data_IF_573172470711
#
_entry.id   IF_573172470711
#
_cell.length_a   1.000
_cell.length_b   1.000
_cell.length_c   1.000
_cell.angle_alpha   90.00
_cell.angle_beta   90.00
_cell.angle_gamma   90.00
#
_symmetry.space_group_name_H-M   'P 1'
#
loop_
_entity.id
_entity.type
_entity.pdbx_description
1 polymer ?
#
# COMPACT_ATOMS: atom_id res chain seq x y z
N UNK A 1 2.13 27.26 2.75
CA UNK A 1 1.53 27.84 2.82
C UNK A 1 1.07 26.80 2.01
N UNK A 2 1.54 27.17 2.19
CA UNK A 2 0.75 26.58 1.29
C UNK A 2 0.33 26.25 1.16
N UNK A 3 0.64 26.08 0.37
CA UNK A 3 0.00 25.79 0.37
C UNK A 3 -0.42 25.00 -0.37
N UNK A 4 -0.26 25.15 -0.41
CA UNK A 4 -0.27 24.17 -1.12
C UNK A 4 -1.07 23.82 -0.68
N UNK A 5 -1.30 23.36 -0.70
CA UNK A 5 -1.60 22.49 -0.45
C UNK A 5 -2.73 22.81 -1.33
N UNK A 6 -3.00 23.87 -1.30
CA UNK A 6 -4.07 23.78 -1.50
C UNK A 6 -4.37 23.46 -3.03
N UNK A 7 -3.10 23.36 -3.21
CA UNK A 7 -3.63 22.98 -4.06
C UNK A 7 -3.87 22.17 -4.82
N UNK A 8 -4.33 21.31 -4.46
CA UNK A 8 -5.44 20.49 -5.91
C UNK A 8 -6.96 20.82 -5.37
N UNK A 9 -7.09 21.40 -6.35
CA UNK A 9 -8.79 21.93 -6.02
C UNK A 9 -9.74 20.99 -6.04
N UNK A 10 -9.24 19.96 -6.59
CA UNK A 10 -9.90 18.46 -6.97
C UNK A 10 -9.85 17.47 -5.59
N UNK A 11 -9.07 17.98 -4.23
CA UNK A 11 -9.13 17.60 -3.55
C UNK A 11 -8.18 16.26 -4.02
N UNK A 12 -7.79 16.16 -5.12
CA UNK A 12 -6.57 15.13 -4.96
C UNK A 12 -5.41 15.33 -4.88
N UNK A 13 -4.76 14.71 -4.21
CA UNK A 13 -2.83 15.03 -3.64
C UNK A 13 -2.50 14.10 -4.34
N UNK A 14 -1.41 14.62 -4.63
CA UNK A 14 -0.45 13.66 -5.34
C UNK A 14 -0.01 12.62 -4.28
N UNK A 15 0.62 11.65 -4.62
CA UNK A 15 1.36 10.49 -3.25
C UNK A 15 3.06 11.32 -3.67
N UNK A 16 3.11 11.08 -2.29
CA UNK A 16 4.87 11.85 -1.65
C UNK A 16 4.92 10.86 -0.78
N UNK A 17 6.19 10.65 -0.71
CA UNK A 17 7.45 9.69 0.19
C UNK A 17 6.86 10.67 1.65
N UNK A 18 6.80 9.58 2.57
CA UNK A 18 6.84 10.35 3.81
C UNK A 18 8.07 9.95 5.01
N UNK A 19 8.13 10.54 5.82
CA UNK A 19 9.27 10.23 6.34
C UNK A 19 8.11 9.48 7.85
N UNK A 20 7.50 8.59 7.55
CA UNK A 20 6.84 7.90 8.50
C UNK A 20 6.99 6.54 8.57
N UNK A 21 6.86 5.45 9.57
CA UNK A 21 7.42 4.12 9.56
C UNK A 21 5.76 3.36 9.86
N UNK A 22 5.30 2.63 9.46
CA UNK A 22 4.18 2.01 9.53
C UNK A 22 4.48 0.88 10.40
N UNK A 23 4.18 0.46 11.26
CA UNK A 23 4.24 -0.35 12.43
C UNK A 23 2.51 -0.92 12.50
N UNK A 24 3.14 -2.15 11.98
CA UNK A 24 1.35 -3.67 12.12
C UNK A 24 1.87 -4.94 12.77
N UNK A 25 0.82 -5.49 12.70
CA UNK A 25 1.03 -6.67 13.32
C UNK A 25 1.74 -7.82 12.91
N UNK A 26 1.34 -7.86 11.33
CA UNK A 26 2.26 -8.92 10.48
C UNK A 26 1.12 -9.48 9.64
N UNK A 27 -0.28 -9.11 9.89
CA UNK A 27 -1.43 -10.09 9.34
C UNK A 27 -1.68 -9.68 8.05
N UNK A 28 -2.15 -10.16 6.95
CA UNK A 28 -2.85 -9.43 5.73
C UNK A 28 -3.52 -8.48 6.13
N UNK A 29 -4.48 -8.81 7.14
CA UNK A 29 -5.52 -7.40 7.19
C UNK A 29 -4.65 -6.42 7.70
N UNK A 30 -3.94 -6.47 8.53
CA UNK A 30 -3.14 -5.19 9.05
C UNK A 30 -2.42 -4.47 8.22
N UNK A 31 -1.68 -5.18 7.10
CA UNK A 31 -1.61 -5.08 5.86
C UNK A 31 -2.43 -4.16 5.01
N UNK A 32 -3.63 -4.47 4.79
CA UNK A 32 -4.62 -4.14 4.27
C UNK A 32 -4.72 -2.25 5.00
N UNK A 33 -4.76 -2.67 6.20
CA UNK A 33 -5.27 -1.70 6.82
C UNK A 33 -3.88 -0.22 6.57
N UNK A 34 -2.61 -0.81 6.52
CA UNK A 34 -1.53 -0.30 6.08
C UNK A 34 -1.74 0.32 4.60
N UNK A 35 -2.51 -0.25 4.13
CA UNK A 35 -3.30 0.49 2.61
C UNK A 35 -3.73 1.14 2.80
N UNK A 36 -4.85 1.12 3.49
CA UNK A 36 -5.78 2.36 3.72
C UNK A 36 -5.06 3.35 4.17
N UNK A 37 -4.35 3.72 5.08
CA UNK A 37 -3.84 4.35 5.52
C UNK A 37 -3.00 5.29 5.07
N UNK A 38 -1.87 4.46 4.09
CA UNK A 38 -1.27 5.08 2.83
C UNK A 38 -1.85 5.46 1.40
N UNK A 39 -3.00 5.39 1.31
CA UNK A 39 -4.16 5.29 0.51
C UNK A 39 -4.97 6.94 1.14
N UNK A 40 -5.45 7.00 2.34
CA UNK A 40 -6.08 7.87 2.74
C UNK A 40 -5.11 9.11 3.22
N UNK A 41 -3.67 9.00 2.91
CA UNK A 41 -2.96 10.02 3.61
C UNK A 41 -2.51 10.55 1.99
N UNK A 42 -2.40 9.89 0.98
CA UNK A 42 -1.82 9.83 -0.26
C UNK A 42 -0.07 10.30 -0.20
N UNK A 43 0.37 8.88 0.73
CA UNK A 43 1.69 8.96 1.10
C UNK A 43 2.46 7.98 0.97
N UNK A 44 3.42 7.54 0.76
CA UNK A 44 4.26 6.46 1.04
C UNK A 44 5.04 6.60 1.93
N UNK A 45 5.12 5.09 3.17
CA UNK A 45 6.12 5.44 4.50
C UNK A 45 7.56 5.41 3.82
N UNK A 46 8.37 5.59 4.69
CA UNK A 46 9.29 4.69 4.93
C UNK A 46 9.51 3.87 5.00
N UNK A 47 9.14 3.22 5.77
CA UNK A 47 9.58 1.70 5.72
C UNK A 47 7.80 1.25 6.41
N UNK A 48 7.58 -0.44 6.16
CA UNK A 48 6.48 -0.76 7.10
C UNK A 48 7.37 -1.92 7.59
N UNK A 49 7.15 -2.08 8.90
CA UNK A 49 7.66 -3.28 9.82
C UNK A 49 6.98 -3.99 10.57
N UNK A 50 6.84 -4.89 11.23
CA UNK A 50 6.80 -5.64 11.77
C UNK A 50 7.08 -5.36 13.04
N UNK A 51 6.77 -5.84 14.52
CA UNK A 51 7.66 -5.42 15.68
C UNK A 51 8.68 -6.41 15.28
N UNK A 52 9.27 -7.65 15.63
CA UNK A 52 10.18 -8.63 14.84
C UNK A 52 11.00 -7.61 13.96
N UNK A 53 10.43 -6.74 13.76
CA UNK A 53 11.62 -6.41 12.29
C UNK A 53 12.14 -4.70 12.54
N UNK A 54 10.80 -4.24 13.65
CA UNK A 54 11.43 -3.07 14.08
C UNK A 54 12.76 -2.85 14.58
N UNK A 55 13.31 -1.59 13.88
CA UNK A 55 14.95 -1.04 14.35
C UNK A 55 14.49 -0.13 14.76
N UNK A 56 15.91 0.74 15.03
CA UNK A 56 15.97 2.18 15.56
C UNK A 56 15.90 3.35 14.41
N UNK A 57 15.33 4.11 14.42
CA UNK A 57 14.95 4.99 13.35
C UNK A 57 14.90 6.49 14.17
N UNK A 58 14.99 7.65 13.02
CA UNK A 58 15.01 8.68 13.67
C UNK A 58 13.30 9.36 12.91
N UNK A 59 12.65 8.47 12.06
CA UNK A 59 11.52 8.86 11.95
C UNK A 59 10.66 8.39 13.04
N UNK A 60 9.23 9.17 13.08
CA UNK A 60 8.15 8.82 13.55
C UNK A 60 7.70 7.27 13.19
N UNK A 61 7.31 6.98 14.15
CA UNK A 61 6.63 5.30 14.16
C UNK A 61 4.94 5.99 14.19
N UNK A 62 4.75 5.29 13.26
CA UNK A 62 2.87 5.33 13.24
C UNK A 62 2.56 3.51 13.06
N UNK A 63 1.57 3.65 14.81
CA UNK A 63 1.25 2.24 14.41
C UNK A 63 -0.09 2.61 13.98
N UNK A 64 -0.24 1.07 13.00
CA UNK A 64 -1.69 0.51 12.39
C UNK A 64 -2.41 0.08 12.84
N UNK A 65 -3.64 -0.13 13.45
CA UNK A 65 -4.38 -0.93 14.10
C UNK A 65 -4.77 -2.07 12.88
N UNK A 66 -4.97 -2.94 13.45
CA UNK A 66 -5.67 -4.04 12.41
C UNK A 66 -7.28 -4.09 12.74
N UNK A 67 -8.01 -3.90 11.52
CA UNK A 67 -9.73 -3.86 11.73
C UNK A 67 -10.18 -4.32 10.28
N UNK A 68 -10.72 -5.65 10.73
CA UNK A 68 -11.08 -6.33 10.12
C UNK A 68 -12.12 -5.70 8.97
N UNK A 69 -13.21 -4.85 9.36
CA UNK A 69 -13.80 -4.25 8.79
C UNK A 69 -12.76 -3.47 7.34
N UNK A 70 -12.31 -2.97 7.48
CA UNK A 70 -11.36 -1.94 6.79
C UNK A 70 -10.80 -3.17 5.68
N UNK A 71 -9.88 -3.53 6.35
CA UNK A 71 -9.73 -4.69 5.59
C UNK A 71 -10.36 -5.47 4.35
N UNK A 72 -11.62 -5.31 4.94
CA UNK A 72 -12.48 -6.15 4.28
C UNK A 72 -12.64 -5.53 2.82
N UNK A 73 -13.06 -4.26 3.43
CA UNK A 73 -13.14 -3.19 2.30
C UNK A 73 -12.38 -2.78 1.31
N UNK A 74 -11.04 -2.80 1.86
CA UNK A 74 -9.84 -2.62 0.87
C UNK A 74 -9.65 -3.51 -0.20
N UNK A 75 -9.78 -4.74 0.11
CA UNK A 75 -9.58 -6.24 -0.37
C UNK A 75 -10.96 -6.11 -1.66
N UNK A 76 -11.50 -5.94 -0.92
CA UNK A 76 -12.91 -5.96 -2.07
C UNK A 76 -12.53 -4.68 -3.21
N UNK A 77 -12.09 -3.54 -2.95
CA UNK A 77 -11.90 -2.62 -3.87
C UNK A 77 -10.60 -2.83 -4.88
N UNK A 78 -10.00 -3.91 -4.14
CA UNK A 78 -8.83 -4.18 -5.66
C UNK A 78 -9.99 -4.87 -6.72
N UNK A 79 -10.86 -5.64 -6.42
CA UNK A 79 -11.64 -6.54 -7.45
C UNK A 79 -12.51 -5.80 -8.23
N UNK A 80 -12.89 -4.80 -7.63
CA UNK A 80 -13.96 -3.97 -8.36
C UNK A 80 -13.22 -2.65 -9.04
N UNK A 81 -12.13 -2.42 -8.59
CA UNK A 81 -11.25 -1.02 -9.35
C UNK A 81 -10.17 -1.71 -10.60
N UNK A 82 -9.71 -3.13 -10.01
CA UNK A 82 -8.47 -3.43 -10.55
C UNK A 82 -8.60 -4.25 -11.58
N UNK A 83 -9.52 -5.21 -10.50
CA UNK A 83 -9.74 -6.83 -11.26
C UNK A 83 -9.56 -8.17 -10.37
N UNK A 84 -9.91 -9.07 -10.41
CA UNK A 84 -10.04 -10.31 -9.64
C UNK A 84 -8.39 -10.52 -9.89
N UNK A 85 -7.99 -10.41 -10.56
CA UNK A 85 -6.53 -10.59 -10.81
C UNK A 85 -5.53 -10.23 -9.71
N UNK A 86 -6.10 -8.98 -9.17
CA UNK A 86 -5.25 -8.21 -8.34
C UNK A 86 -5.19 -8.59 -6.86
N UNK A 87 -6.51 -8.95 -6.39
CA UNK A 87 -6.97 -9.68 -5.38
C UNK A 87 -5.79 -11.01 -5.12
N UNK A 88 -5.68 -11.92 -5.90
CA UNK A 88 -4.49 -13.18 -5.96
C UNK A 88 -3.22 -12.52 -5.78
N UNK A 89 -2.86 -11.20 -6.65
CA UNK A 89 -1.34 -11.07 -6.89
C UNK A 89 -1.18 -10.53 -5.49
N UNK A 90 -1.77 -9.63 -4.71
CA UNK A 90 -1.48 -9.13 -3.73
C UNK A 90 -1.49 -9.99 -2.52
N UNK A 91 -2.65 -11.12 -2.60
CA UNK A 91 -2.49 -12.24 -1.52
C UNK A 91 -1.12 -12.81 -1.66
N UNK A 92 -1.07 -13.34 -2.48
CA UNK A 92 0.65 -14.32 -3.11
C UNK A 92 1.24 -13.55 -2.59
N UNK A 93 1.37 -12.35 -3.18
CA UNK A 93 3.07 -11.76 -2.83
C UNK A 93 2.87 -11.12 -1.71
N UNK A 94 2.28 -10.82 -0.45
CA UNK A 94 2.45 -10.80 0.65
C UNK A 94 2.71 -11.84 1.30
N UNK A 95 2.29 -12.99 0.53
CA UNK A 95 2.61 -14.26 1.03
C UNK A 95 4.26 -14.78 1.11
N UNK A 96 5.06 -14.11 0.13
CA UNK A 96 6.17 -14.33 0.02
C UNK A 96 7.21 -13.64 1.11
N UNK A 97 8.23 -14.63 0.90
CA UNK A 97 9.73 -14.47 1.48
C UNK A 97 10.22 -13.22 1.67
N UNK A 98 10.09 -12.15 1.07
CA UNK A 98 10.95 -11.02 0.73
C UNK A 98 10.69 -9.75 1.31
N UNK A 99 11.50 -9.26 1.88
CA UNK A 99 11.65 -8.64 3.09
C UNK A 99 10.68 -7.14 2.73
N UNK A 100 11.22 -6.67 1.83
CA UNK A 100 10.18 -5.48 1.48
C UNK A 100 9.30 -5.44 0.70
N UNK A 101 8.39 -6.73 1.25
CA UNK A 101 7.07 -6.76 0.11
C UNK A 101 6.24 -5.70 0.26
N UNK A 102 5.80 -5.60 1.40
CA UNK A 102 5.16 -4.22 1.76
C UNK A 102 5.07 -3.28 1.13
N UNK A 103 6.11 -2.53 0.83
CA UNK A 103 6.21 -1.12 0.57
C UNK A 103 6.19 -1.20 -0.28
N UNK A 104 6.64 -2.27 -1.41
CA UNK A 104 6.64 -3.12 -3.04
C UNK A 104 5.45 -2.97 -3.26
N UNK A 105 4.74 -3.67 -2.64
CA UNK A 105 2.97 -3.66 -2.72
C UNK A 105 2.66 -2.67 -2.65
N UNK A 106 2.74 -1.62 -1.41
CA UNK A 106 1.92 -0.48 -1.55
C UNK A 106 2.37 0.85 -2.90
N UNK A 107 3.74 0.48 -3.18
CA UNK A 107 4.16 0.98 -4.57
C UNK A 107 3.06 0.90 -5.55
N UNK A 108 3.33 -0.47 -5.85
CA UNK A 108 2.11 -1.80 -6.81
C UNK A 108 1.01 -0.72 -6.81
N UNK A 109 0.23 -0.87 -5.37
CA UNK A 109 -1.14 -0.65 -5.76
C UNK A 109 -1.23 1.15 -5.94
N UNK A 110 -0.87 1.72 -5.18
CA UNK A 110 -0.73 3.45 -5.73
C UNK A 110 -0.75 3.21 -7.42
N UNK A 111 0.10 2.99 -8.41
CA UNK A 111 0.85 3.10 -9.38
C UNK A 111 -0.84 2.13 -9.86
N UNK A 112 -1.28 0.82 -9.59
CA UNK A 112 -2.30 0.99 -10.70
C UNK A 112 -3.69 1.48 -10.07
N UNK A 113 -3.76 1.83 -9.15
CA UNK A 113 -4.93 2.60 -8.72
C UNK A 113 -4.92 4.16 -9.63
N UNK A 114 -3.77 4.52 -10.26
CA UNK A 114 -3.74 5.90 -10.88
C UNK A 114 -3.56 5.34 -12.52
N UNK A 115 -3.55 4.50 -12.28
CA UNK A 115 -3.26 3.78 -14.40
C UNK A 115 -4.55 3.17 -14.50
N UNK A 116 -5.21 2.47 -13.37
CA UNK A 116 -6.54 2.20 -13.81
C UNK A 116 -6.65 0.44 -14.18
N UNK A 117 -7.72 -0.03 -14.35
CA UNK A 117 -8.42 -1.08 -14.69
C UNK A 117 -7.25 -2.08 -15.84
N UNK A 118 -7.18 -2.99 -15.77
CA UNK A 118 -6.20 -3.35 -16.82
C UNK A 118 -4.75 -3.53 -16.76
N UNK A 119 -4.59 -2.58 -15.90
CA UNK A 119 -2.84 -2.02 -16.04
C UNK A 119 -2.39 -3.42 -15.50
N UNK A 120 -2.83 -3.63 -14.37
CA UNK A 120 -2.90 -4.75 -13.20
C UNK A 120 -2.28 -6.06 -13.92
N UNK A 121 -3.09 -6.29 -14.97
CA UNK A 121 -2.67 -7.44 -16.12
C UNK A 121 -1.49 -7.39 -16.36
N UNK A 122 -1.53 -6.04 -17.07
CA UNK A 122 0.19 -5.86 -17.97
C UNK A 122 1.13 -5.90 -16.55
N UNK A 123 1.32 -5.12 -15.80
CA UNK A 123 1.89 -5.49 -15.00
C UNK A 123 2.67 -6.62 -14.33
N UNK A 124 1.07 -7.77 -14.02
CA UNK A 124 1.29 -8.92 -13.85
C UNK A 124 1.97 -9.97 -14.60
N UNK A 125 2.18 -9.82 -15.90
CA UNK A 125 2.86 -10.58 -17.35
C UNK A 125 4.31 -10.07 -17.27
N UNK A 126 4.55 -9.19 -16.86
CA UNK A 126 5.78 -8.66 -17.17
C UNK A 126 6.53 -8.98 -15.72
N UNK A 127 5.79 -9.07 -14.63
CA UNK A 127 6.12 -10.00 -13.22
C UNK A 127 6.89 -11.35 -13.63
N UNK A 128 5.65 -12.19 -13.90
CA UNK A 128 5.69 -13.44 -14.48
C UNK A 128 6.77 -13.60 -15.18
N UNK A 129 7.11 -13.07 -16.34
CA UNK A 129 8.11 -13.02 -17.49
C UNK A 129 9.16 -13.20 -16.58
N UNK A 130 9.01 -12.82 -15.58
CA UNK A 130 11.21 -13.00 -14.76
C UNK A 130 11.11 -14.01 -14.22
N UNK A 131 12.23 -14.88 -14.82
CA UNK A 131 12.56 -16.10 -13.79
C UNK A 131 13.20 -16.16 -13.04
#
# INVERSE_FOLDING_TARGET
MSCQGAVNPKGARKLHDADVVYLYDGSFEGFLCCVYESFAQHELPFAVWTPQRETATLYPVKDIPTDPAVARRVFASFGKKLGAETEYLVSRDFLSGQEDKELLLLRFLHLAFALGPGTVKRLSLIHISEP
#
